data_IF_467375649459
#
_entry.id   IF_467375649459
#
_cell.length_a   1.000
_cell.length_b   1.000
_cell.length_c   1.000
_cell.angle_alpha   90.00
_cell.angle_beta   90.00
_cell.angle_gamma   90.00
#
_symmetry.space_group_name_H-M   'P 1'
#
loop_
_entity.id
_entity.type
_entity.pdbx_description
1 polymer ?
#
# COMPACT_ATOMS: atom_id res chain seq x y z
N UNK A 1 -4.74 28.74 -65.75
CA UNK A 1 -5.33 28.40 -63.99
C UNK A 1 -5.85 29.12 -63.43
N UNK A 2 -6.86 29.03 -62.83
CA UNK A 2 -8.20 29.68 -62.02
C UNK A 2 -8.16 29.55 -60.70
N UNK A 3 -6.90 30.64 -59.86
CA UNK A 3 -6.98 30.76 -58.25
C UNK A 3 -8.01 31.13 -57.88
N UNK A 4 -9.13 30.10 -57.21
CA UNK A 4 -10.13 30.89 -56.08
C UNK A 4 -9.76 30.72 -54.78
N UNK A 5 -9.91 31.58 -54.14
CA UNK A 5 -9.62 32.05 -52.85
C UNK A 5 -11.11 32.34 -52.40
N UNK A 6 -11.58 30.98 -51.11
CA UNK A 6 -12.55 31.44 -50.44
C UNK A 6 -12.39 32.43 -49.25
N UNK A 7 -13.09 33.78 -48.93
CA UNK A 7 -13.68 34.68 -47.96
C UNK A 7 -13.67 33.92 -46.70
N UNK A 8 -12.85 34.29 -45.58
CA UNK A 8 -13.27 33.76 -44.59
C UNK A 8 -14.75 34.73 -43.96
N UNK A 9 -15.47 34.00 -43.67
CA UNK A 9 -16.66 34.98 -42.69
C UNK A 9 -16.52 34.62 -41.09
N UNK A 10 -16.05 35.59 -40.62
CA UNK A 10 -16.15 36.17 -39.41
C UNK A 10 -17.25 35.90 -38.47
N UNK A 11 -17.98 35.12 -37.61
CA UNK A 11 -19.27 35.22 -36.90
C UNK A 11 -18.36 35.50 -35.07
N UNK A 12 -18.52 36.86 -34.65
CA UNK A 12 -18.49 37.06 -33.49
C UNK A 12 -20.03 36.82 -33.35
N UNK A 13 -19.41 35.74 -32.10
CA UNK A 13 -20.85 35.69 -31.29
C UNK A 13 -20.78 35.42 -29.66
N UNK A 14 -20.95 36.35 -29.19
CA UNK A 14 -21.90 36.77 -27.89
C UNK A 14 -21.23 35.72 -26.64
N UNK A 15 -20.15 36.53 -26.07
CA UNK A 15 -19.79 36.43 -24.22
C UNK A 15 -21.32 36.05 -23.85
N UNK A 16 -22.36 35.00 -23.07
CA UNK A 16 -23.28 34.51 -22.19
C UNK A 16 -22.24 34.20 -21.19
N UNK A 17 -22.45 35.19 -20.41
CA UNK A 17 -21.79 34.99 -18.71
C UNK A 17 -23.32 34.31 -18.33
N UNK A 18 -22.70 32.66 -18.14
CA UNK A 18 -23.15 31.68 -17.72
C UNK A 18 -22.35 31.41 -15.81
N UNK A 19 -23.26 32.24 -14.73
CA UNK A 19 -23.39 32.39 -13.13
C UNK A 19 -23.40 30.20 -13.09
N UNK A 20 -22.29 30.10 -13.22
CA UNK A 20 -22.15 28.87 -12.77
C UNK A 20 -22.78 28.59 -10.68
N UNK A 21 -23.92 28.10 -10.54
CA UNK A 21 -23.78 27.78 -9.28
C UNK A 21 -23.41 26.68 -8.44
N UNK A 22 -22.33 27.10 -7.53
CA UNK A 22 -21.21 26.10 -7.22
C UNK A 22 -22.35 24.95 -6.48
N UNK A 23 -22.57 23.71 -7.04
CA UNK A 23 -23.06 22.31 -6.45
C UNK A 23 -21.77 21.74 -5.77
N UNK A 24 -21.56 21.95 -4.50
CA UNK A 24 -20.97 21.49 -4.16
C UNK A 24 -21.07 19.84 -4.21
N UNK A 25 -20.69 19.26 -4.78
CA UNK A 25 -20.68 18.08 -4.84
C UNK A 25 -19.44 17.44 -4.16
N UNK A 26 -19.93 17.39 -2.92
CA UNK A 26 -19.01 16.42 -1.75
C UNK A 26 -18.95 14.97 -2.50
N UNK A 27 -18.11 14.89 -3.20
CA UNK A 27 -17.68 13.53 -3.05
C UNK A 27 -17.22 12.43 -2.21
N UNK A 28 -18.50 12.04 -1.81
CA UNK A 28 -17.98 11.04 -0.82
C UNK A 28 -17.33 9.69 -1.44
N UNK A 29 -15.81 9.93 -1.24
CA UNK A 29 -15.55 8.66 -1.14
C UNK A 29 -15.19 8.03 0.21
N UNK A 30 -16.50 6.86 0.02
CA UNK A 30 -16.44 6.07 1.38
C UNK A 30 -15.14 5.22 0.75
N UNK A 31 -14.40 5.75 1.41
CA UNK A 31 -12.91 5.32 1.85
C UNK A 31 -12.90 4.20 3.05
N UNK A 32 -13.94 3.01 2.66
CA UNK A 32 -13.91 2.56 3.82
C UNK A 32 -12.44 2.12 4.32
N UNK A 33 -12.42 3.21 5.58
CA UNK A 33 -10.54 2.73 6.65
C UNK A 33 -10.93 1.03 7.09
N UNK A 34 -10.06 0.38 6.76
CA UNK A 34 -10.23 -1.27 7.41
C UNK A 34 -10.21 -1.07 8.85
N UNK A 35 -11.45 -2.12 8.94
CA UNK A 35 -11.82 -2.44 10.42
C UNK A 35 -11.17 -2.04 11.45
N UNK A 36 -9.98 -3.17 11.18
CA UNK A 36 -8.68 -3.60 11.93
C UNK A 36 -7.81 -2.59 11.81
N UNK A 37 -7.54 -1.55 11.55
CA UNK A 37 -6.56 -0.37 11.55
C UNK A 37 -6.78 0.67 12.43
N UNK A 38 -6.34 0.26 13.45
CA UNK A 38 -6.58 1.80 14.71
C UNK A 38 -6.01 2.60 13.45
N UNK A 39 -6.95 3.94 13.85
CA UNK A 39 -6.50 5.21 13.64
C UNK A 39 -5.49 5.67 13.78
N UNK A 40 -4.32 5.73 13.05
CA UNK A 40 -2.97 6.39 13.74
C UNK A 40 -2.87 6.92 15.02
N UNK A 41 -2.56 6.48 15.89
CA UNK A 41 -1.75 6.86 17.11
C UNK A 41 -0.35 7.57 16.79
N UNK A 42 0.19 6.60 15.75
CA UNK A 42 1.82 6.19 15.70
C UNK A 42 2.08 8.05 15.19
N UNK A 43 2.49 8.39 16.58
CA UNK A 43 2.83 10.25 15.30
C UNK A 43 4.49 10.40 15.46
N UNK A 44 5.15 9.39 15.10
CA UNK A 44 7.05 9.15 15.16
C UNK A 44 7.36 9.47 14.15
N UNK A 45 8.42 9.94 13.53
CA UNK A 45 9.43 10.54 12.66
C UNK A 45 9.83 8.95 12.05
N UNK A 46 10.66 9.42 10.91
CA UNK A 46 11.04 8.22 9.92
C UNK A 46 12.05 7.10 11.12
N UNK A 47 12.96 7.63 12.08
CA UNK A 47 13.96 7.09 12.46
C UNK A 47 12.80 6.24 13.06
N UNK A 48 11.77 6.58 14.00
CA UNK A 48 11.30 5.58 14.90
C UNK A 48 10.48 4.77 14.76
N UNK A 49 10.09 5.15 13.17
CA UNK A 49 9.76 3.73 12.30
C UNK A 49 10.12 2.73 12.68
N UNK A 50 11.71 2.61 12.55
CA UNK A 50 11.84 1.67 12.31
C UNK A 50 12.61 0.89 14.12
N UNK A 51 13.05 2.23 15.11
CA UNK A 51 13.24 1.88 16.12
C UNK A 51 11.78 1.27 16.65
N UNK A 52 10.63 1.38 16.47
CA UNK A 52 9.05 1.01 16.75
C UNK A 52 9.18 -0.62 16.10
N UNK A 53 9.37 -0.67 14.71
CA UNK A 53 9.26 -2.07 14.41
C UNK A 53 9.96 -3.14 14.79
N UNK A 54 11.63 -2.72 14.96
CA UNK A 54 12.44 -3.07 16.01
C UNK A 54 12.01 -4.10 17.45
N UNK A 55 11.81 -3.06 18.29
CA UNK A 55 11.40 -3.15 19.81
C UNK A 55 9.98 -3.80 19.79
N UNK A 56 8.80 -3.18 18.89
CA UNK A 56 7.39 -3.58 19.52
C UNK A 56 7.28 -4.91 18.29
N UNK A 57 8.02 -5.55 17.13
CA UNK A 57 7.61 -6.63 16.33
C UNK A 57 8.46 -7.34 16.59
N UNK A 58 10.38 -7.10 16.29
CA UNK A 58 10.87 -8.46 15.70
C UNK A 58 11.62 -8.20 17.54
N UNK A 59 11.45 -7.99 18.74
CA UNK A 59 12.52 -8.32 19.63
C UNK A 59 11.17 -9.32 20.47
N UNK A 60 9.94 -8.99 20.16
CA UNK A 60 8.69 -10.13 20.06
C UNK A 60 8.31 -10.73 19.38
N UNK A 61 8.86 -11.10 18.17
CA UNK A 61 8.20 -11.80 16.87
C UNK A 61 8.02 -13.53 17.62
N UNK A 62 8.52 -13.85 18.87
CA UNK A 62 7.99 -15.46 19.27
C UNK A 62 6.52 -15.46 19.66
N UNK A 63 5.98 -13.91 20.27
CA UNK A 63 4.79 -14.05 20.29
C UNK A 63 3.67 -14.40 18.94
N UNK A 64 4.42 -14.09 17.54
CA UNK A 64 2.85 -14.00 16.70
C UNK A 64 3.95 -15.82 16.25
N UNK A 65 4.96 -15.58 15.86
CA UNK A 65 5.13 -17.26 15.61
C UNK A 65 4.27 -18.18 15.66
N UNK A 66 3.89 -19.23 14.87
CA UNK A 66 2.91 -19.93 15.00
C UNK A 66 1.26 -19.79 15.37
N UNK A 67 1.13 -18.39 15.03
CA UNK A 67 -0.12 -17.75 15.40
C UNK A 67 -0.79 -17.03 13.74
N UNK A 68 -1.96 -17.12 13.88
CA UNK A 68 -2.69 -16.44 12.45
C UNK A 68 -1.97 -14.63 13.13
N UNK A 69 -1.87 -14.43 11.25
CA UNK A 69 -1.44 -13.03 11.17
C UNK A 69 -2.04 -11.84 11.82
N UNK A 70 -3.22 -11.96 12.23
CA UNK A 70 -4.15 -11.03 12.91
C UNK A 70 -3.78 -10.39 13.70
N UNK A 71 -3.09 -11.70 14.85
CA UNK A 71 -2.65 -11.28 16.19
C UNK A 71 -1.37 -9.90 15.97
N UNK A 72 -0.46 -10.98 14.98
CA UNK A 72 0.45 -9.48 14.39
C UNK A 72 -0.16 -7.93 14.30
N UNK A 73 -1.24 -8.30 13.23
CA UNK A 73 -1.74 -6.96 12.63
C UNK A 73 -2.88 -5.93 14.02
N UNK A 74 -3.26 -6.73 14.94
CA UNK A 74 -3.70 -6.33 16.19
C UNK A 74 -2.89 -5.18 16.77
N UNK A 75 -1.69 -5.55 17.20
CA UNK A 75 -0.72 -5.09 18.15
C UNK A 75 0.27 -4.41 17.04
N UNK A 76 -0.04 -3.93 15.86
CA UNK A 76 0.61 -3.40 14.82
C UNK A 76 0.13 -2.09 14.66
N UNK A 77 0.59 -1.08 15.17
CA UNK A 77 0.39 0.35 15.14
C UNK A 77 0.06 1.37 13.77
N UNK A 78 1.84 0.86 13.11
CA UNK A 78 1.75 1.52 11.91
C UNK A 78 0.76 1.09 10.71
N UNK A 79 0.14 1.76 9.73
CA UNK A 79 -0.43 1.72 9.05
C UNK A 79 0.25 0.80 8.17
N UNK A 80 -0.16 -0.17 6.62
CA UNK A 80 -0.11 -1.08 5.96
C UNK A 80 -0.13 -0.33 5.05
N UNK A 81 0.88 0.76 3.95
CA UNK A 81 0.69 1.81 2.63
C UNK A 81 0.58 0.37 1.68
N UNK A 82 1.29 -0.50 1.28
CA UNK A 82 1.25 -1.42 0.28
C UNK A 82 2.15 -2.78 0.83
N UNK A 83 2.07 -3.49 0.36
CA UNK A 83 2.60 -4.85 0.30
C UNK A 83 2.76 -5.35 -1.52
N UNK A 84 4.07 -6.41 -0.73
CA UNK A 84 4.54 -7.42 -2.25
C UNK A 84 4.65 -8.76 -1.73
N UNK A 85 4.44 -9.76 -2.40
CA UNK A 85 4.30 -11.12 -2.70
C UNK A 85 5.93 -11.75 -2.91
N UNK A 86 6.46 -12.59 -2.83
CA UNK A 86 7.44 -13.51 -2.90
C UNK A 86 7.12 -14.77 -4.08
N UNK A 87 7.51 -14.75 -4.91
CA UNK A 87 7.22 -16.31 -5.72
C UNK A 87 7.57 -16.11 -6.78
N UNK A 88 8.16 -15.55 -7.87
CA UNK A 88 8.47 -16.18 -9.10
C UNK A 88 9.09 -16.64 -9.25
N UNK A 89 9.81 -17.96 -8.58
CA UNK A 89 10.74 -18.78 -8.84
C UNK A 89 9.99 -20.32 -8.01
N UNK A 90 9.05 -20.19 -7.54
CA UNK A 90 7.89 -20.92 -6.90
C UNK A 90 7.06 -21.39 -7.67
N UNK A 91 6.75 -22.77 -8.09
CA UNK A 91 5.61 -23.25 -8.87
C UNK A 91 4.22 -22.99 -8.55
N UNK A 92 4.03 -21.23 -9.08
CA UNK A 92 2.90 -20.80 -8.27
C UNK A 92 2.23 -21.08 -6.76
N UNK A 93 3.04 -20.55 -6.09
CA UNK A 93 2.90 -20.49 -4.86
C UNK A 93 3.96 -19.28 -3.99
N UNK A 94 3.61 -18.49 -2.89
CA UNK A 94 3.97 -17.37 -2.67
C UNK A 94 4.23 -17.64 -0.55
N UNK A 95 5.96 -17.70 -0.58
CA UNK A 95 5.97 -18.37 0.70
C UNK A 95 6.22 -16.80 1.54
N UNK A 96 6.08 -16.21 1.16
CA UNK A 96 6.72 -14.55 1.81
C UNK A 96 5.65 -13.33 1.42
N UNK A 97 5.18 -12.50 2.42
CA UNK A 97 4.36 -11.04 2.39
C UNK A 97 5.26 -9.82 2.43
N UNK A 98 5.66 -9.02 2.09
CA UNK A 98 6.62 -8.00 2.81
C UNK A 98 5.54 -6.53 3.15
N UNK A 99 5.79 -6.10 3.95
CA UNK A 99 4.73 -5.36 4.25
C UNK A 99 5.34 -3.58 4.69
N UNK A 100 5.02 -3.00 3.66
CA UNK A 100 5.40 -1.80 3.62
C UNK A 100 4.80 -0.33 4.02
N UNK A 101 5.53 0.16 4.91
CA UNK A 101 4.62 1.61 5.91
C UNK A 101 4.73 2.86 5.32
N UNK A 102 5.59 3.21 3.81
CA UNK A 102 5.54 4.10 3.16
C UNK A 102 4.95 3.90 2.12
N UNK A 103 3.95 5.28 1.77
CA UNK A 103 3.88 5.16 -0.04
C UNK A 103 5.08 4.92 -1.08
N UNK A 104 4.62 4.32 -2.32
CA UNK A 104 5.97 3.30 -2.89
C UNK A 104 6.80 4.74 -3.33
N UNK A 105 6.04 6.06 -3.43
CA UNK A 105 7.14 7.20 -4.34
C UNK A 105 8.14 7.80 -2.68
N UNK A 106 7.52 7.28 -1.51
CA UNK A 106 8.67 7.85 -0.37
C UNK A 106 9.56 6.36 -0.32
N UNK A 107 8.88 5.38 -0.14
CA UNK A 107 9.68 4.35 -0.32
C UNK A 107 11.03 4.46 -1.11
N UNK A 108 11.08 5.17 -2.22
CA UNK A 108 11.54 5.04 -3.28
C UNK A 108 12.51 5.86 -3.05
N UNK A 109 12.62 7.15 -2.69
CA UNK A 109 12.82 8.53 -2.13
C UNK A 109 14.10 8.16 -0.83
N UNK A 110 13.17 7.23 0.11
CA UNK A 110 14.37 6.57 1.07
C UNK A 110 15.77 5.53 0.67
N UNK A 111 15.11 4.94 -0.46
CA UNK A 111 16.47 4.52 -1.02
C UNK A 111 17.22 5.10 -1.37
N UNK A 112 17.05 6.36 -2.26
CA UNK A 112 17.84 7.03 -3.02
C UNK A 112 18.73 8.05 -1.98
N UNK A 113 18.19 8.12 -0.58
CA UNK A 113 18.82 8.80 0.36
C UNK A 113 19.85 8.21 0.91
N UNK A 114 19.17 6.83 0.76
CA UNK A 114 20.02 5.74 1.62
C UNK A 114 19.58 5.48 2.79
N UNK A 115 18.23 6.00 3.12
CA UNK A 115 17.35 6.00 4.21
C UNK A 115 16.14 4.40 4.44
N UNK A 116 16.75 4.07 5.68
CA UNK A 116 16.11 2.34 5.53
C UNK A 116 14.42 2.69 5.38
N UNK A 117 13.86 2.16 4.30
CA UNK A 117 12.14 2.25 4.28
C UNK A 117 11.48 1.27 4.87
N UNK A 118 12.17 0.75 5.91
CA UNK A 118 11.46 -0.17 6.79
C UNK A 118 10.39 -1.49 6.33
N UNK A 119 11.01 -2.60 5.73
CA UNK A 119 10.02 -3.47 5.56
C UNK A 119 10.25 -4.94 6.37
N UNK A 120 8.90 -5.12 6.80
CA UNK A 120 8.57 -6.10 7.10
C UNK A 120 8.44 -7.18 6.47
N UNK A 121 9.19 -8.47 6.42
CA UNK A 121 8.67 -9.46 5.50
C UNK A 121 7.90 -10.76 6.67
N UNK A 122 6.72 -11.26 6.22
CA UNK A 122 6.08 -12.39 6.80
C UNK A 122 6.48 -13.28 6.25
N UNK A 123 6.74 -14.88 6.77
CA UNK A 123 6.83 -15.76 6.32
C UNK A 123 6.23 -17.06 6.55
N UNK A 124 5.19 -17.31 5.89
CA UNK A 124 4.30 -18.15 6.26
C UNK A 124 4.92 -19.50 6.63
N UNK A 125 4.09 -19.95 7.19
CA UNK A 125 3.87 -21.55 7.93
C UNK A 125 3.75 -22.57 6.58
N UNK A 126 2.69 -22.40 5.75
CA UNK A 126 2.42 -23.12 4.64
C UNK A 126 2.38 -22.10 3.33
N UNK A 127 3.13 -22.00 2.51
CA UNK A 127 3.21 -21.42 1.03
C UNK A 127 1.50 -20.75 0.69
N UNK A 128 1.38 -19.61 0.44
CA UNK A 128 -0.20 -19.27 -0.23
C UNK A 128 0.01 -19.31 -1.39
N UNK A 129 -0.96 -19.99 -2.17
CA UNK A 129 -1.11 -19.94 -3.71
C UNK A 129 -1.24 -18.68 -4.58
N UNK A 130 -0.25 -18.46 -5.53
CA UNK A 130 -0.39 -17.13 -6.34
C UNK A 130 -1.75 -17.27 -7.25
N UNK A 131 -2.87 -18.45 -7.81
CA UNK A 131 -3.80 -17.88 -8.19
C UNK A 131 -5.01 -17.08 -7.40
N UNK A 132 -4.65 -17.29 -5.69
CA UNK A 132 -5.72 -16.67 -5.11
C UNK A 132 -5.30 -14.83 -4.77
N UNK A 133 -3.84 -14.95 -4.57
CA UNK A 133 -3.59 -13.54 -4.08
C UNK A 133 -2.51 -12.98 -5.30
N UNK A 134 -2.41 -13.12 -6.54
CA UNK A 134 -2.07 -12.72 -7.52
C UNK A 134 -3.38 -11.83 -8.16
N UNK A 135 -4.95 -12.35 -8.30
CA UNK A 135 -6.02 -11.51 -8.63
C UNK A 135 -6.03 -10.63 -7.73
N UNK A 136 -6.01 -10.60 -6.40
CA UNK A 136 -6.20 -9.72 -5.16
C UNK A 136 -5.46 -8.32 -5.47
N UNK A 137 -4.18 -8.77 -5.42
CA UNK A 137 -2.71 -7.80 -5.85
C UNK A 137 -3.52 -6.97 -6.78
N UNK A 138 -3.34 -7.47 -8.24
CA UNK A 138 -3.37 -6.61 -9.58
C UNK A 138 -5.08 -6.05 -9.29
N UNK A 139 -5.91 -6.23 -8.21
CA UNK A 139 -7.57 -5.43 -8.38
C UNK A 139 -7.03 -4.26 -7.57
N UNK A 140 -6.66 -4.76 -6.36
CA UNK A 140 -6.18 -3.59 -5.14
C UNK A 140 -4.99 -2.98 -5.38
N UNK A 141 -4.17 -3.40 -6.36
CA UNK A 141 -2.83 -2.25 -7.07
C UNK A 141 -2.00 -2.51 -5.65
N UNK A 142 -1.82 -3.33 -5.28
CA UNK A 142 -0.91 -3.94 -4.43
C UNK A 142 -0.93 -3.04 -2.90
N UNK A 143 -2.16 -2.57 -2.86
CA UNK A 143 -2.85 -1.32 -1.79
C UNK A 143 -2.52 -2.55 -0.67
N UNK A 144 -3.16 -1.96 0.69
CA UNK A 144 -3.58 -2.78 1.68
C UNK A 144 -4.90 -2.83 1.72
N UNK A 145 -6.20 -3.33 1.92
CA UNK A 145 -7.23 -3.11 2.05
C UNK A 145 -8.28 -4.19 3.23
N UNK A 146 -9.12 -3.96 3.44
CA UNK A 146 -10.14 -5.13 3.90
C UNK A 146 -9.46 -6.67 3.29
N UNK A 147 -9.44 -6.45 2.45
CA UNK A 147 -9.48 -7.76 1.61
C UNK A 147 -8.16 -8.40 2.12
N UNK A 148 -7.00 -7.93 1.96
CA UNK A 148 -5.98 -8.33 2.11
C UNK A 148 -6.33 -8.53 3.51
N UNK A 149 -6.65 -7.72 4.58
CA UNK A 149 -6.28 -7.84 5.85
C UNK A 149 -7.20 -9.33 6.62
N UNK A 150 -8.28 -9.33 5.51
CA UNK A 150 -8.77 -10.65 6.01
C UNK A 150 -8.30 -11.75 5.37
N UNK A 151 -7.70 -11.79 4.21
CA UNK A 151 -7.44 -13.00 3.49
C UNK A 151 -5.87 -13.36 4.51
N UNK A 152 -4.69 -12.77 4.20
CA UNK A 152 -3.58 -12.50 5.28
C UNK A 152 -3.69 -12.97 6.48
N UNK A 153 -4.88 -12.18 7.17
CA UNK A 153 -5.33 -11.96 8.60
C UNK A 153 -5.14 -13.79 9.50
N UNK A 154 -5.91 -14.62 8.46
CA UNK A 154 -6.05 -16.08 8.48
C UNK A 154 -5.26 -17.15 8.29
N UNK A 155 -3.81 -16.48 8.07
CA UNK A 155 -2.82 -17.15 7.37
C UNK A 155 -1.76 -17.45 8.50
N UNK A 156 -1.10 -18.32 8.96
CA UNK A 156 -0.15 -18.30 10.07
C UNK A 156 1.11 -18.61 9.91
N UNK A 157 2.02 -17.67 10.65
CA UNK A 157 2.84 -17.11 10.75
C UNK A 157 4.13 -18.04 11.15
N UNK A 158 4.91 -18.28 9.90
CA UNK A 158 6.38 -19.38 10.17
C UNK A 158 7.90 -18.37 11.10
N UNK A 159 7.92 -17.27 10.58
CA UNK A 159 8.64 -16.13 10.97
C UNK A 159 8.04 -14.72 10.26
N UNK A 160 9.09 -13.87 11.33
CA UNK A 160 9.01 -12.76 10.99
C UNK A 160 10.39 -11.91 10.88
N UNK A 161 10.62 -11.41 9.75
CA UNK A 161 12.10 -10.51 9.26
C UNK A 161 12.11 -9.22 8.61
N UNK A 162 13.01 -8.37 9.45
CA UNK A 162 12.94 -7.07 9.55
C UNK A 162 13.98 -6.64 7.86
N UNK A 163 13.78 -6.15 6.99
CA UNK A 163 14.51 -6.21 5.51
C UNK A 163 16.47 -5.13 6.17
N UNK A 164 17.31 -5.49 5.93
CA UNK A 164 18.28 -4.65 6.51
C UNK A 164 18.59 -4.47 5.11
N UNK A 165 19.24 -3.19 4.53
CA UNK A 165 19.28 -2.57 3.59
C UNK A 165 20.39 -2.42 3.96
N UNK A 166 21.79 -2.42 5.06
CA UNK A 166 22.73 -2.27 5.43
C UNK A 166 23.31 -0.40 4.90
N UNK A 167 22.24 0.39 5.09
CA UNK A 167 22.15 1.51 4.92
C UNK A 167 22.75 2.33 6.70
N UNK A 168 24.08 2.52 6.49
CA UNK A 168 24.61 2.89 8.23
C UNK A 168 24.82 4.79 7.98
#
# INVERSE_FOLDING_TARGET
>A
MKIYIPIILMLLLGCKNVKTKGTNSVLDVNTTVPKYQKLNTFKGTTNDTLAYVRTSIIDRKSEYIGKDLKVLLNDLELPINNYTTAGSNLRGISPRLSLKFYPKNVEELKRQAKIDPVILVIVWETPLPLDIIDPMMIKNKAIWTNEEQEYYGKQKVKDIVLVDYGFQ
#
